data_IF_979348127229
#
_entry.id   IF_979348127229
#
_cell.length_a   1.000
_cell.length_b   1.000
_cell.length_c   1.000
_cell.angle_alpha   90.00
_cell.angle_beta   90.00
_cell.angle_gamma   90.00
#
_symmetry.space_group_name_H-M   'P 1'
#
loop_
_entity.id
_entity.type
_entity.pdbx_description
1 polymer ?
#
# COMPACT_ATOMS: atom_id res chain seq x y z
N UNK A 1 -12.39 -6.62 2.40
CA UNK A 1 -11.68 -6.05 2.92
C UNK A 1 -12.10 -5.88 4.26
N UNK A 2 -11.29 -5.27 5.25
CA UNK A 2 -11.26 -4.63 6.58
C UNK A 2 -10.35 -3.34 6.38
N UNK A 3 -10.39 -2.72 7.02
CA UNK A 3 -9.78 -1.03 7.49
C UNK A 3 -9.29 -0.75 8.24
N UNK A 4 -7.57 -0.59 8.48
CA UNK A 4 -7.09 -0.60 9.81
C UNK A 4 -6.79 1.72 9.89
N UNK A 5 -7.23 1.71 11.10
CA UNK A 5 -6.90 3.34 10.86
C UNK A 5 -5.10 3.19 11.16
N UNK A 6 -5.12 4.68 10.41
CA UNK A 6 -3.54 5.30 10.63
C UNK A 6 -4.26 7.06 11.12
N UNK A 7 -3.32 6.79 12.27
CA UNK A 7 -3.79 7.84 13.11
C UNK A 7 -2.58 8.99 13.79
N UNK A 8 -2.57 10.22 12.77
CA UNK A 8 -2.01 11.23 13.30
C UNK A 8 -2.19 11.86 14.54
N UNK A 9 -1.22 12.04 15.34
CA UNK A 9 -0.47 12.16 16.92
C UNK A 9 -0.90 13.46 16.95
N UNK A 10 0.06 14.60 16.23
CA UNK A 10 0.09 16.18 16.53
C UNK A 10 -1.26 16.86 16.27
N UNK A 11 -2.01 16.19 15.07
CA UNK A 11 -3.89 16.55 14.58
C UNK A 11 -4.81 16.08 15.60
N UNK A 12 -4.35 14.94 16.21
CA UNK A 12 -5.21 14.11 17.24
C UNK A 12 -6.33 13.45 16.28
N UNK A 13 -6.41 13.05 14.88
CA UNK A 13 -7.25 12.89 13.97
C UNK A 13 -6.78 11.76 13.22
N UNK A 14 -7.89 10.74 12.47
CA UNK A 14 -7.50 9.81 12.12
C UNK A 14 -6.88 10.28 10.68
N UNK A 15 -5.80 9.79 10.07
CA UNK A 15 -5.18 10.36 9.01
C UNK A 15 -5.41 9.72 7.47
N UNK A 16 -5.91 8.64 7.96
CA UNK A 16 -6.07 7.40 6.45
C UNK A 16 -6.46 6.09 7.16
N UNK A 17 -6.83 5.20 6.51
CA UNK A 17 -7.15 3.98 6.77
C UNK A 17 -6.69 2.71 5.90
N UNK A 18 -5.93 1.79 6.32
CA UNK A 18 -4.98 0.83 5.16
C UNK A 18 -6.16 -0.16 5.16
N UNK A 19 -6.34 -0.66 3.78
CA UNK A 19 -7.24 -1.69 3.34
C UNK A 19 -6.24 -3.05 3.26
N UNK A 20 -7.06 -3.82 3.95
CA UNK A 20 -6.49 -4.80 4.39
C UNK A 20 -7.30 -5.78 3.44
N UNK A 21 -6.92 -7.31 3.03
CA UNK A 21 -7.65 -8.46 2.49
C UNK A 21 -8.30 -9.12 3.51
N UNK A 22 -9.22 -9.59 3.06
CA UNK A 22 -10.28 -10.37 4.74
C UNK A 22 -11.10 -12.04 3.35
N UNK A 23 -11.11 -12.91 3.83
CA UNK A 23 -11.74 -13.79 3.26
C UNK A 23 -13.28 -13.44 3.85
N UNK A 24 -14.31 -14.29 3.09
CA UNK A 24 -15.58 -13.78 2.87
C UNK A 24 -16.65 -13.80 4.42
N UNK A 25 -15.68 -14.65 5.32
CA UNK A 25 -16.27 -15.49 6.28
C UNK A 25 -15.36 -14.66 7.60
N UNK A 26 -14.90 -13.66 7.18
CA UNK A 26 -13.89 -12.79 8.41
C UNK A 26 -12.15 -12.81 8.73
N UNK A 27 -11.93 -14.58 7.26
CA UNK A 27 -10.67 -15.12 7.49
C UNK A 27 -9.54 -14.15 7.46
N UNK A 28 -8.20 -14.45 7.83
CA UNK A 28 -7.47 -13.43 8.60
C UNK A 28 -6.52 -13.71 6.54
N UNK A 29 -5.42 -12.15 6.55
CA UNK A 29 -5.24 -11.98 4.99
C UNK A 29 -4.20 -13.03 4.61
N UNK A 30 -3.50 -13.83 5.81
CA UNK A 30 -2.71 -15.23 4.75
C UNK A 30 -3.78 -16.00 4.25
N UNK A 31 -4.94 -16.57 4.77
CA UNK A 31 -5.94 -17.73 4.37
C UNK A 31 -6.44 -16.60 3.07
N UNK A 32 -5.95 -15.75 2.48
CA UNK A 32 -6.70 -15.33 1.60
C UNK A 32 -5.55 -15.50 0.60
N UNK A 33 -4.28 -14.64 0.84
CA UNK A 33 -3.06 -14.72 0.03
C UNK A 33 -2.79 -16.05 0.02
N UNK A 34 -2.64 -16.78 0.44
CA UNK A 34 -2.02 -18.41 0.33
C UNK A 34 -2.90 -19.25 -0.89
N UNK A 35 -3.85 -18.49 -1.12
CA UNK A 35 -4.26 -19.14 -2.76
C UNK A 35 -4.18 -18.34 -4.07
N UNK A 36 -3.27 -17.26 -3.65
CA UNK A 36 -2.95 -16.76 -4.89
C UNK A 36 -1.44 -17.01 -5.36
N UNK A 37 -1.60 -16.97 -6.89
CA UNK A 37 -0.33 -17.89 -7.45
C UNK A 37 -0.34 -16.75 -8.56
N UNK A 38 1.28 -17.23 -9.34
CA UNK A 38 1.53 -16.19 -10.11
C UNK A 38 0.84 -15.97 -11.37
N UNK A 39 0.06 -17.05 -11.98
CA UNK A 39 -1.28 -16.83 -13.14
C UNK A 39 -2.69 -15.76 -12.78
N UNK A 40 -2.74 -15.80 -11.18
CA UNK A 40 -3.76 -15.04 -10.80
C UNK A 40 -3.46 -13.79 -9.79
N UNK A 41 -1.91 -13.62 -9.72
CA UNK A 41 -1.54 -12.05 -8.98
C UNK A 41 -1.91 -11.12 -9.52
N UNK A 42 -1.89 -11.13 -10.77
CA UNK A 42 -2.11 -9.68 -11.11
C UNK A 42 -4.02 -9.63 -11.10
N UNK A 43 -4.83 -10.31 -11.07
CA UNK A 43 -6.31 -10.41 -11.21
C UNK A 43 -6.95 -9.92 -10.18
N UNK A 44 -5.50 -10.83 -8.92
CA UNK A 44 -6.17 -10.39 -7.79
C UNK A 44 -5.75 -8.76 -7.03
N UNK A 45 -4.88 -8.48 -7.43
CA UNK A 45 -4.32 -6.99 -7.19
C UNK A 45 -5.29 -6.25 -7.46
N UNK A 46 -5.70 -6.41 -8.84
CA UNK A 46 -6.81 -5.47 -9.12
C UNK A 46 -7.75 -5.41 -8.78
N UNK A 47 -8.15 -6.69 -8.44
CA UNK A 47 -10.11 -6.71 -7.45
C UNK A 47 -9.35 -5.99 -6.13
N UNK A 48 -8.72 -6.64 -5.65
CA UNK A 48 -8.52 -6.07 -4.01
C UNK A 48 -7.89 -4.21 -4.79
N UNK A 49 -7.44 -3.67 -5.49
CA UNK A 49 -7.37 -2.41 -5.41
C UNK A 49 -9.29 -1.66 -5.33
N UNK A 50 -9.81 -2.14 -6.90
CA UNK A 50 -11.12 -2.04 -6.70
C UNK A 50 -12.20 -2.27 -5.97
N UNK A 51 -12.36 -3.35 -5.20
CA UNK A 51 -12.61 -3.60 -4.11
C UNK A 51 -12.21 -2.57 -2.91
N UNK A 52 -11.33 -2.25 -2.52
CA UNK A 52 -11.16 -1.15 -1.50
C UNK A 52 -11.58 -0.05 -1.65
N UNK A 53 -11.65 0.27 -2.74
CA UNK A 53 -12.39 1.54 -3.47
C UNK A 53 -13.62 1.76 -3.30
N UNK A 54 -14.01 1.04 -3.47
CA UNK A 54 -15.66 1.14 -3.60
C UNK A 54 -16.50 0.57 -2.57
N UNK A 55 -15.87 -0.02 -1.07
CA UNK A 55 -15.80 -0.56 -0.13
C UNK A 55 -15.91 1.07 0.45
N UNK A 56 -14.59 1.38 0.87
CA UNK A 56 -14.18 2.82 1.81
C UNK A 56 -15.32 4.24 1.12
N UNK A 57 -15.46 4.04 -0.41
CA UNK A 57 -16.78 5.14 -0.58
C UNK A 57 -17.95 4.86 0.07
N UNK A 58 -18.39 3.59 0.05
CA UNK A 58 -19.94 2.84 0.08
C UNK A 58 -19.94 3.08 1.97
N UNK A 59 -18.99 3.49 2.34
CA UNK A 59 -18.70 3.06 3.88
C UNK A 59 -18.66 4.81 4.19
N UNK A 60 -18.66 5.77 3.32
CA UNK A 60 -18.27 7.14 3.66
C UNK A 60 -16.69 7.30 4.64
N UNK A 61 -16.08 6.78 4.62
CA UNK A 61 -14.32 6.42 4.82
C UNK A 61 -13.94 8.23 5.02
N UNK A 62 -13.39 9.08 5.47
CA UNK A 62 -12.42 10.10 5.40
C UNK A 62 -11.12 9.83 5.51
N UNK A 63 -10.41 10.88 5.09
CA UNK A 63 -8.75 10.64 5.15
C UNK A 63 -8.51 10.20 4.04
N UNK A 64 -7.53 9.81 3.76
CA UNK A 64 -6.21 8.84 2.63
C UNK A 64 -6.80 7.09 2.90
N UNK A 65 -6.65 7.07 1.95
CA UNK A 65 -6.77 4.91 1.36
C UNK A 65 -5.96 4.42 1.15
N UNK A 66 -4.81 4.09 2.30
CA UNK A 66 -4.03 3.07 1.56
C UNK A 66 -4.12 1.64 1.47
N UNK A 67 -3.62 1.41 0.12
CA UNK A 67 -3.97 0.06 -0.44
C UNK A 67 -2.24 -0.70 -0.69
N UNK A 68 -2.34 -1.87 -0.43
CA UNK A 68 -0.83 -3.01 -0.49
C UNK A 68 -1.06 -2.79 -2.37
N UNK A 69 0.10 -2.53 -2.83
CA UNK A 69 0.72 -2.75 -4.34
C UNK A 69 1.60 -4.07 -4.75
N UNK A 70 1.21 -4.94 -5.44
CA UNK A 70 2.48 -5.88 -5.64
C UNK A 70 3.04 -5.83 -7.02
N UNK A 71 4.28 -5.40 -6.85
CA UNK A 71 4.86 -4.85 -8.22
C UNK A 71 5.18 -5.73 -9.00
N UNK A 72 5.40 -7.12 -8.60
CA UNK A 72 5.69 -7.78 -9.35
C UNK A 72 4.49 -8.65 -10.20
N UNK A 73 3.14 -7.95 -9.78
CA UNK A 73 2.32 -8.12 -10.62
C UNK A 73 1.81 -7.40 -11.80
N UNK A 74 2.55 -6.43 -11.96
CA UNK A 74 2.91 -5.79 -13.04
C UNK A 74 3.90 -5.68 -14.03
N UNK A 75 3.19 -5.81 -15.24
CA UNK A 75 4.60 -5.82 -16.29
C UNK A 75 3.88 -4.68 -17.17
N UNK A 76 3.03 -3.40 -17.43
CA UNK A 76 2.69 -2.51 -17.69
C UNK A 76 1.94 -1.41 -16.56
N UNK A 77 2.55 -0.45 -16.08
CA UNK A 77 2.25 0.22 -15.56
C UNK A 77 0.77 1.24 -15.62
N UNK A 78 0.50 1.28 -17.14
CA UNK A 78 -0.79 1.87 -17.71
C UNK A 78 -1.88 1.37 -18.03
N UNK A 79 -1.34 -0.02 -17.56
CA UNK A 79 -2.83 -0.84 -17.65
C UNK A 79 -3.10 -1.17 -16.62
N UNK A 80 -2.37 -1.01 -15.64
CA UNK A 80 -2.46 -1.43 -14.35
C UNK A 80 -3.17 -0.42 -13.07
N UNK A 81 -2.87 0.84 -13.63
CA UNK A 81 -3.34 2.26 -12.97
C UNK A 81 -4.45 2.67 -13.66
N UNK A 82 -5.00 2.23 -15.01
CA UNK A 82 -6.58 2.19 -15.47
C UNK A 82 -7.71 1.99 -14.86
N UNK A 83 -7.52 0.79 -14.20
CA UNK A 83 -8.93 -0.20 -13.80
C UNK A 83 -8.64 0.86 -12.07
N UNK A 84 -7.80 1.13 -11.48
CA UNK A 84 -7.67 2.07 -10.20
C UNK A 84 -8.53 3.21 -10.56
N UNK A 85 -8.03 4.10 -11.85
CA UNK A 85 -8.73 5.08 -11.94
C UNK A 85 -10.15 4.93 -12.43
N UNK A 86 -10.45 4.42 -13.55
CA UNK A 86 -11.83 3.85 -13.77
C UNK A 86 -12.44 3.26 -12.27
N UNK A 87 -12.14 3.12 -11.40
CA UNK A 87 -12.85 2.28 -10.15
C UNK A 87 -13.21 3.51 -9.74
N UNK A 88 -12.09 4.47 -9.28
CA UNK A 88 -12.18 5.90 -8.40
C UNK A 88 -13.32 6.39 -9.00
N UNK A 89 -13.12 6.92 -10.58
CA UNK A 89 -14.10 7.76 -10.89
C UNK A 89 -15.34 6.94 -10.97
N UNK A 90 -15.49 5.99 -10.80
CA UNK A 90 -17.00 5.15 -10.75
C UNK A 90 -17.72 5.63 -9.81
N UNK A 91 -17.11 6.03 -8.58
CA UNK A 91 -17.83 5.93 -7.58
C UNK A 91 -17.55 7.62 -6.83
N UNK A 92 -16.98 7.70 -7.83
CA UNK A 92 -16.52 9.90 -7.02
C UNK A 92 -15.05 9.48 -6.50
N UNK A 93 -14.49 8.63 -5.85
CA UNK A 93 -13.74 8.30 -5.05
C UNK A 93 -12.26 9.35 -5.41
N UNK A 94 -11.76 10.47 -5.14
CA UNK A 94 -10.94 11.67 -5.34
C UNK A 94 -9.42 10.59 -5.17
N UNK A 95 -8.64 10.45 -6.10
CA UNK A 95 -7.04 10.03 -6.83
C UNK A 95 -6.69 11.11 -5.33
N UNK A 96 -6.48 12.00 -4.82
CA UNK A 96 -5.08 12.15 -4.19
C UNK A 96 -5.29 11.36 -2.75
N UNK A 97 -6.55 10.76 -2.52
CA UNK A 97 -7.03 10.37 -1.27
C UNK A 97 -6.14 8.84 -1.26
N UNK A 98 -5.72 8.27 -2.51
CA UNK A 98 -5.34 6.97 -2.79
C UNK A 98 -4.02 6.94 -2.45
N UNK A 99 -3.60 6.06 -1.59
CA UNK A 99 -2.34 5.83 -1.21
C UNK A 99 -1.78 4.47 -1.92
N UNK A 100 -0.63 4.23 -2.00
CA UNK A 100 0.11 3.07 -2.44
C UNK A 100 1.46 2.59 -1.94
N UNK A 101 1.14 1.57 -1.08
CA UNK A 101 2.16 0.89 -0.18
C UNK A 101 2.62 -0.21 -1.40
N UNK A 102 4.28 -0.06 -0.98
CA UNK A 102 5.42 -0.75 -2.02
C UNK A 102 6.16 -1.38 -0.93
N UNK A 103 5.89 -2.79 -0.93
CA UNK A 103 6.76 -3.81 0.65
C UNK A 103 7.99 -3.83 0.25
N UNK A 104 9.42 -3.65 1.11
CA UNK A 104 10.44 -3.71 0.63
C UNK A 104 11.52 -5.01 -0.14
N UNK A 105 10.50 -6.08 0.76
CA UNK A 105 10.78 -7.55 0.54
C UNK A 105 10.61 -7.75 -1.27
N UNK A 106 9.52 -7.43 -2.03
CA UNK A 106 9.63 -7.34 -3.18
C UNK A 106 10.86 -7.11 -3.89
N UNK A 107 11.52 -8.04 -4.51
CA UNK A 107 13.03 -8.07 -5.36
C UNK A 107 12.87 -6.99 -6.42
N UNK A 108 13.32 -6.01 -6.37
CA UNK A 108 12.66 -5.37 -7.71
C UNK A 108 14.43 -5.33 -9.14
N UNK A 109 14.00 -6.52 -9.43
CA UNK A 109 14.89 -7.19 -10.57
C UNK A 109 15.03 -5.96 -11.71
N UNK A 110 14.09 -4.95 -11.85
CA UNK A 110 14.22 -3.87 -12.80
C UNK A 110 14.17 -2.39 -12.04
N UNK A 111 15.43 -1.87 -11.50
CA UNK A 111 15.33 -0.67 -10.97
C UNK A 111 14.32 0.88 -11.76
N UNK A 112 14.32 0.74 -12.86
CA UNK A 112 13.94 1.72 -13.44
C UNK A 112 11.81 1.58 -13.90
N UNK A 113 11.87 0.05 -13.68
CA UNK A 113 10.18 -0.18 -14.03
C UNK A 113 9.43 0.67 -12.45
N UNK A 114 9.41 -0.09 -11.27
CA UNK A 114 9.04 0.71 -10.14
C UNK A 114 8.88 1.95 -10.21
N UNK A 115 10.11 2.85 -10.34
CA UNK A 115 10.55 4.36 -10.48
C UNK A 115 9.81 4.91 -11.41
N UNK A 116 9.27 4.17 -12.83
CA UNK A 116 7.88 4.71 -13.31
C UNK A 116 6.93 4.58 -13.19
N UNK A 117 6.19 3.51 -12.50
CA UNK A 117 5.22 3.17 -11.35
C UNK A 117 4.82 4.78 -10.74
N UNK A 118 6.00 4.91 -9.69
CA UNK A 118 5.75 5.86 -8.67
C UNK A 118 5.55 7.44 -9.17
N UNK A 119 6.21 7.41 -10.49
CA UNK A 119 6.60 8.77 -10.96
C UNK A 119 5.15 8.63 -11.66
N UNK A 120 4.57 8.14 -12.41
CA UNK A 120 2.97 8.44 -13.09
C UNK A 120 2.12 8.18 -11.92
N UNK A 121 2.17 7.55 -10.66
CA UNK A 121 0.91 7.53 -9.64
C UNK A 121 0.88 8.81 -8.72
N UNK A 122 2.20 9.57 -8.43
CA UNK A 122 2.65 11.13 -8.80
C UNK A 122 1.94 12.13 -9.62
N UNK A 123 2.37 11.65 -10.78
CA UNK A 123 1.28 12.66 -11.45
C UNK A 123 0.18 12.65 -11.59
N UNK A 124 -0.62 11.53 -11.35
CA UNK A 124 -2.11 11.40 -11.02
C UNK A 124 -2.28 12.47 -9.80
N UNK A 125 -1.42 12.95 -8.88
CA UNK A 125 -1.86 13.14 -7.32
C UNK A 125 -1.73 12.03 -6.89
N UNK A 126 -1.46 10.96 -7.12
CA UNK A 126 -1.58 9.63 -5.66
C UNK A 126 -0.32 10.35 -5.08
N UNK A 127 -1.16 9.32 -3.96
CA UNK A 127 0.31 8.98 -2.56
C UNK A 127 1.03 7.94 -2.66
N UNK A 128 2.28 7.72 -2.04
CA UNK A 128 3.05 6.46 -2.35
C UNK A 128 3.92 6.58 -1.17
N UNK A 129 3.90 5.35 -0.35
CA UNK A 129 4.12 4.48 1.05
C UNK A 129 5.73 3.72 0.26
N UNK A 130 6.27 3.64 1.52
CA UNK A 130 7.21 2.14 1.23
C UNK A 130 6.88 1.60 2.74
N UNK A 131 6.13 0.02 2.48
CA UNK A 131 5.86 -0.47 4.15
C UNK A 131 7.26 -1.49 3.80
N UNK A 132 6.88 -1.93 5.34
CA UNK A 132 8.00 -2.75 6.10
C UNK A 132 10.02 -2.18 6.01
N UNK A 133 9.72 -1.03 5.94
CA UNK A 133 10.73 -0.60 5.80
C UNK A 133 11.62 -0.95 7.19
N UNK A 134 13.17 -1.48 6.93
CA UNK A 134 14.03 -2.10 7.85
C UNK A 134 13.58 -3.63 8.26
N UNK A 135 12.90 -4.06 7.75
CA UNK A 135 12.18 -5.89 7.33
C UNK A 135 13.37 -6.61 6.79
N UNK A 136 13.70 -5.39 5.64
CA UNK A 136 14.74 -6.19 4.68
C UNK A 136 16.11 -5.45 4.40
N UNK A 137 16.80 -6.23 3.30
CA UNK A 137 18.22 -5.28 3.01
C UNK A 137 18.41 -4.39 2.64
N UNK A 138 17.19 -3.84 1.58
CA UNK A 138 16.60 -2.66 0.57
C UNK A 138 16.40 -1.70 0.75
N UNK A 139 16.27 -1.18 2.35
CA UNK A 139 15.65 0.02 2.84
C UNK A 139 15.69 1.18 2.39
N UNK A 140 17.17 1.26 2.74
CA UNK A 140 17.64 3.21 2.41
C UNK A 140 17.71 3.43 0.69
N UNK A 141 18.24 2.27 -0.17
CA UNK A 141 18.41 2.24 -1.54
C UNK A 141 16.83 2.45 -2.05
N UNK A 142 15.76 1.50 -1.32
CA UNK A 142 14.44 1.97 -2.10
C UNK A 142 13.87 3.68 -1.60
N UNK A 143 14.32 4.40 0.05
CA UNK A 143 14.18 5.54 -0.02
C UNK A 143 14.54 6.43 -1.00
N UNK A 144 15.66 6.06 -1.71
CA UNK A 144 16.42 6.85 -2.17
C UNK A 144 15.71 7.04 -3.21
N UNK A 145 15.68 6.10 -3.83
CA UNK A 145 15.08 5.87 -5.51
C UNK A 145 13.70 6.16 -5.35
N UNK A 146 12.45 5.90 -4.80
CA UNK A 146 11.46 6.26 -4.45
C UNK A 146 11.03 7.19 -4.06
N UNK A 147 11.39 7.98 -3.50
CA UNK A 147 11.43 9.06 -2.50
C UNK A 147 9.92 8.96 -1.70
N UNK A 148 9.19 8.09 -1.40
CA UNK A 148 7.92 8.31 -1.26
C UNK A 148 7.26 8.97 -0.16
N UNK A 149 5.90 9.53 -0.31
CA UNK A 149 5.13 10.41 0.68
C UNK A 149 5.23 9.82 2.19
N UNK A 150 5.20 8.60 1.96
CA UNK A 150 4.76 8.11 3.63
C UNK A 150 6.57 7.11 3.60
N UNK A 151 6.80 6.56 4.78
CA UNK A 151 7.78 5.44 5.56
C UNK A 151 7.06 5.07 6.08
N UNK A 152 6.75 3.56 6.03
CA UNK A 152 5.97 2.78 7.61
C UNK A 152 7.05 2.11 8.18
N UNK A 153 7.62 2.87 9.18
CA UNK A 153 8.55 1.62 9.49
C UNK A 153 7.94 0.00 10.14
N UNK A 154 8.75 -0.89 9.90
CA UNK A 154 8.58 -2.11 10.05
C UNK A 154 8.08 -3.11 11.88
N UNK A 155 6.99 -3.67 12.17
CA UNK A 155 6.75 -3.61 13.53
C UNK A 155 8.06 -4.15 14.33
N UNK A 156 8.58 -4.71 13.85
CA UNK A 156 9.80 -5.48 14.61
C UNK A 156 10.98 -4.36 14.91
N UNK A 157 10.61 -2.99 14.79
CA UNK A 157 11.43 -2.25 14.99
C UNK A 157 10.84 -1.60 15.86
N UNK A 158 9.76 -0.91 15.84
CA UNK A 158 9.09 -0.41 16.93
C UNK A 158 8.57 -1.04 17.87
N UNK A 159 8.06 -2.55 18.18
CA UNK A 159 7.86 -3.43 19.32
C UNK A 159 8.50 -3.46 20.61
N UNK A 160 8.42 -3.03 21.16
CA UNK A 160 8.77 -2.83 22.53
C UNK A 160 10.24 -1.80 23.09
N UNK A 161 10.13 -0.62 21.86
CA UNK A 161 10.72 0.47 22.02
C UNK A 161 11.46 0.84 23.02
N UNK A 162 10.34 1.06 23.61
CA UNK A 162 10.49 1.85 25.51
C UNK A 162 11.33 1.07 26.33
N UNK A 163 11.25 0.11 25.86
CA UNK A 163 12.33 -1.28 26.56
C UNK A 163 14.09 -1.92 25.89
N UNK A 164 13.98 -1.29 24.84
CA UNK A 164 15.23 -2.04 23.69
C UNK A 164 16.08 -0.28 23.38
N UNK A 165 17.62 -0.14 23.95
CA UNK A 165 18.44 0.81 23.21
C UNK A 165 18.21 0.67 22.30
N UNK A 166 18.91 -0.30 21.44
CA UNK A 166 19.14 -0.53 19.94
C UNK A 166 18.20 0.36 19.45
N UNK A 167 16.59 -0.57 19.43
CA UNK A 167 15.73 -0.18 18.78
C UNK A 167 15.30 1.74 18.60
N UNK A 168 15.67 1.90 20.18
CA UNK A 168 15.46 3.80 19.88
C UNK A 168 16.71 4.54 19.70
N UNK A 169 17.72 3.63 19.21
CA UNK A 169 19.23 4.39 18.09
C UNK A 169 18.91 4.58 17.10
N UNK A 170 18.28 3.35 16.22
CA UNK A 170 17.94 3.15 14.77
C UNK A 170 16.47 4.02 14.37
#
# INVERSE_FOLDING_TARGET
MAFQPIYDFAAADVWGWEALVRGVNGEGAFSVLSKVTDENRYAFDQQCRIRAIELAHSLGMPGRLSINFLPNAVYEPKACIRATVEAAARVGFPLERLQFEITEVEEVRADGHLRRIVDEYRAMGMGTAVDDFGAGYAGLNLLIRLQPDVLKLDMDLIRNIDKDRVRRII
#
